data_IF_798753252664
#
_entry.id   IF_798753252664
#
_cell.length_a   1.000
_cell.length_b   1.000
_cell.length_c   1.000
_cell.angle_alpha   90.00
_cell.angle_beta   90.00
_cell.angle_gamma   90.00
#
_symmetry.space_group_name_H-M   'P 1'
#
loop_
_entity.id
_entity.type
_entity.pdbx_description
1 polymer ?
#
# COMPACT_ATOMS: atom_id res chain seq x y z
N UNK A 1 7.14 14.82 10.49
CA UNK A 1 7.93 13.52 11.18
C UNK A 1 7.01 12.55 11.07
N UNK A 2 7.54 11.39 10.73
CA UNK A 2 7.00 10.10 10.26
C UNK A 2 6.79 8.97 12.02
N UNK A 3 6.39 7.88 11.54
CA UNK A 3 6.60 6.90 12.40
C UNK A 3 7.60 5.93 12.52
N UNK A 4 8.74 6.03 12.15
CA UNK A 4 10.18 5.90 12.25
C UNK A 4 10.76 5.29 12.74
N UNK A 5 11.38 4.49 13.61
CA UNK A 5 12.85 3.99 14.20
C UNK A 5 13.45 3.61 13.45
N UNK A 6 14.80 4.05 13.40
CA UNK A 6 15.70 3.45 12.57
C UNK A 6 17.13 2.85 13.49
N UNK A 7 17.06 2.01 14.15
CA UNK A 7 18.12 1.42 14.27
C UNK A 7 19.59 0.72 13.68
N UNK A 8 20.40 0.25 14.27
CA UNK A 8 21.77 0.00 13.35
C UNK A 8 21.62 -0.91 12.46
N UNK A 9 20.48 -2.42 12.98
CA UNK A 9 20.08 -3.65 12.43
C UNK A 9 18.78 -3.73 11.82
N UNK A 10 17.54 -2.32 12.50
CA UNK A 10 16.50 -2.73 11.99
C UNK A 10 15.42 -0.94 11.95
N UNK A 11 14.33 -1.56 11.01
CA UNK A 11 13.52 -0.15 10.78
C UNK A 11 12.19 -0.70 11.15
N UNK A 12 11.68 0.33 12.29
CA UNK A 12 10.34 -0.03 12.28
C UNK A 12 9.48 0.78 12.07
N UNK A 13 7.90 1.21 11.87
CA UNK A 13 7.04 2.21 11.47
C UNK A 13 5.59 2.13 11.07
N UNK A 14 5.31 2.76 10.72
CA UNK A 14 3.55 2.55 10.78
C UNK A 14 3.35 3.51 9.06
N UNK A 15 2.45 2.53 8.16
CA UNK A 15 2.47 3.40 7.13
C UNK A 15 0.85 3.05 6.57
N UNK A 16 0.54 3.67 5.77
CA UNK A 16 -0.23 2.97 4.94
C UNK A 16 -1.05 2.78 3.43
N UNK A 17 -1.40 2.25 3.51
CA UNK A 17 -1.95 1.43 1.62
C UNK A 17 -2.88 1.88 1.45
N UNK A 18 -2.92 2.27 -0.51
CA UNK A 18 -4.56 2.38 -0.60
C UNK A 18 -5.22 1.42 -1.46
N UNK A 19 -6.09 0.48 -1.19
CA UNK A 19 -6.30 -0.35 -2.29
C UNK A 19 -7.39 0.28 -3.25
N UNK A 20 -6.97 0.35 -4.61
CA UNK A 20 -8.30 0.89 -5.77
C UNK A 20 -8.73 -0.26 -6.81
N UNK A 21 -9.83 -0.31 -6.48
CA UNK A 21 -10.31 -1.05 -7.46
C UNK A 21 -11.17 -0.42 -8.63
N UNK A 22 -11.07 -0.42 -9.64
CA UNK A 22 -11.78 -0.12 -10.66
C UNK A 22 -11.98 -0.94 -11.86
N UNK A 23 -13.32 -1.19 -12.31
CA UNK A 23 -13.25 -1.83 -13.49
C UNK A 23 -12.85 -3.52 -13.44
N UNK A 24 -12.72 -4.15 -12.11
CA UNK A 24 -12.50 -4.98 -12.10
C UNK A 24 -10.53 -5.56 -11.73
N UNK A 25 -9.90 -4.11 -11.52
CA UNK A 25 -8.74 -4.01 -11.83
C UNK A 25 -8.64 -3.31 -10.55
N UNK A 26 -6.86 -3.72 -10.07
CA UNK A 26 -6.32 -3.01 -8.91
C UNK A 26 -4.97 -2.02 -9.54
N UNK A 27 -5.38 -1.12 -8.62
CA UNK A 27 -4.78 0.19 -8.85
C UNK A 27 -3.09 0.17 -8.14
N UNK A 28 -1.66 -0.53 -9.57
CA UNK A 28 -0.69 -0.50 -8.68
C UNK A 28 0.17 0.70 -9.04
N UNK A 29 1.80 0.60 -8.83
CA UNK A 29 2.72 1.07 -10.00
C UNK A 29 4.03 -0.01 -10.02
N UNK A 30 4.66 0.05 -10.76
CA UNK A 30 5.97 -0.68 -10.99
C UNK A 30 7.11 -0.36 -10.62
N UNK A 31 7.70 -1.24 -9.73
CA UNK A 31 9.30 -0.75 -9.66
C UNK A 31 9.97 -1.78 -9.83
N UNK A 32 10.56 -2.07 -10.48
CA UNK A 32 11.10 -3.42 -11.19
C UNK A 32 10.57 -4.02 -12.10
N UNK A 33 10.66 -5.22 -10.96
CA UNK A 33 9.66 -6.56 -11.57
C UNK A 33 8.36 -6.39 -10.58
N UNK A 34 8.37 -5.47 -9.66
CA UNK A 34 7.18 -5.59 -8.50
C UNK A 34 6.01 -4.32 -8.75
N UNK A 35 4.78 -4.72 -8.67
CA UNK A 35 4.13 -4.03 -8.47
C UNK A 35 3.29 -4.10 -6.71
N UNK A 36 3.28 -2.35 -6.68
CA UNK A 36 2.85 -1.97 -5.66
C UNK A 36 2.03 -0.98 -5.16
N UNK A 37 1.07 -1.16 -4.02
CA UNK A 37 -0.04 -0.29 -3.07
C UNK A 37 0.59 1.36 -3.82
N UNK A 38 -0.02 2.17 -3.75
CA UNK A 38 0.18 3.82 -3.38
C UNK A 38 0.09 3.81 -2.11
N UNK A 39 1.15 4.35 -1.21
CA UNK A 39 1.07 4.58 0.33
C UNK A 39 2.36 5.43 0.72
N UNK A 40 2.66 5.27 2.23
CA UNK A 40 3.63 6.07 2.42
C UNK A 40 4.06 5.93 4.23
N UNK A 41 4.71 6.12 4.47
CA UNK A 41 4.45 6.78 6.03
C UNK A 41 3.49 7.98 6.79
N UNK A 42 2.96 7.19 7.96
CA UNK A 42 2.46 7.59 8.75
C UNK A 42 3.15 9.11 9.38
N UNK A 43 2.71 10.12 9.59
CA UNK A 43 3.52 11.27 10.02
C UNK A 43 3.07 11.21 11.87
N UNK A 44 3.70 11.47 11.98
CA UNK A 44 3.60 12.07 13.89
C UNK A 44 1.85 12.74 13.59
N UNK A 45 0.88 12.70 14.50
CA UNK A 45 -0.16 13.77 14.48
C UNK A 45 -1.47 12.99 13.46
N UNK A 46 -1.04 12.57 12.89
CA UNK A 46 -1.86 12.28 11.39
C UNK A 46 -2.39 10.92 11.57
N UNK A 47 -3.85 10.72 11.44
CA UNK A 47 -5.05 10.00 11.70
C UNK A 47 -4.11 8.72 10.13
N UNK A 48 -4.41 7.43 10.28
CA UNK A 48 -4.32 7.02 9.13
C UNK A 48 -5.06 6.74 7.87
N UNK A 49 -6.23 7.55 8.49
CA UNK A 49 -7.42 7.99 7.29
C UNK A 49 -6.95 9.47 6.20
N UNK A 50 -6.46 10.15 7.30
CA UNK A 50 -5.68 11.14 6.44
C UNK A 50 -4.86 11.40 5.88
N UNK A 51 -3.63 10.19 5.90
CA UNK A 51 -2.83 9.60 5.68
C UNK A 51 -2.70 9.00 4.06
N UNK A 52 -4.29 8.39 4.28
CA UNK A 52 -3.94 7.73 2.50
C UNK A 52 -4.57 8.48 1.81
N UNK A 53 -5.57 9.70 1.98
CA UNK A 53 -5.49 10.88 0.81
C UNK A 53 -4.61 11.77 0.74
N UNK A 54 -3.82 12.10 1.83
CA UNK A 54 -2.06 12.40 1.71
C UNK A 54 -1.40 12.19 0.81
N UNK A 55 -1.18 10.88 0.73
CA UNK A 55 -0.69 9.74 0.16
C UNK A 55 -0.75 9.85 -1.51
N UNK A 56 -2.25 9.57 -1.71
CA UNK A 56 -2.55 9.51 -3.53
C UNK A 56 -2.47 10.83 -3.56
N UNK A 57 -2.64 11.85 -3.13
CA UNK A 57 -2.67 13.52 -3.76
C UNK A 57 -1.08 13.51 -4.06
N UNK A 58 0.01 13.14 -2.65
CA UNK A 58 1.32 13.43 -3.28
C UNK A 58 1.70 12.45 -5.15
N UNK A 59 1.30 11.15 -4.71
CA UNK A 59 1.78 10.30 -5.78
C UNK A 59 0.67 10.19 -7.13
N UNK A 60 -0.31 10.57 -6.70
CA UNK A 60 -1.24 10.54 -8.33
C UNK A 60 -1.67 11.92 -8.52
N UNK A 61 -1.65 12.40 -7.48
CA UNK A 61 -2.53 14.02 -8.18
C UNK A 61 -3.94 14.29 -7.90
N UNK A 62 -4.49 13.24 -7.28
CA UNK A 62 -5.78 13.23 -7.56
C UNK A 62 -6.71 12.81 -5.64
N UNK A 63 -7.45 13.61 -5.69
CA UNK A 63 -8.59 13.83 -4.67
C UNK A 63 -8.97 12.16 -4.50
N UNK A 64 -9.13 11.67 -3.50
CA UNK A 64 -9.78 10.46 -3.18
C UNK A 64 -10.96 10.45 -2.08
N UNK A 65 -11.70 9.29 -1.94
CA UNK A 65 -12.71 9.43 -0.66
C UNK A 65 -12.43 7.90 -0.19
N UNK A 66 -12.43 8.06 1.03
CA UNK A 66 -11.97 6.77 2.23
C UNK A 66 -13.22 6.24 2.42
N UNK A 67 -13.38 5.15 1.60
CA UNK A 67 -14.25 4.02 2.11
C UNK A 67 -14.20 3.22 3.30
N UNK A 68 -13.43 2.22 3.11
CA UNK A 68 -13.32 1.48 5.14
C UNK A 68 -12.09 1.13 4.67
N UNK A 69 -11.55 0.63 6.27
CA UNK A 69 -10.16 -0.16 6.52
C UNK A 69 -10.48 -1.70 5.95
N UNK A 70 -9.77 -2.52 5.29
CA UNK A 70 -9.97 -3.66 4.77
C UNK A 70 -9.22 -4.52 5.87
N UNK A 71 -7.65 -3.91 6.00
CA UNK A 71 -6.63 -4.88 6.19
C UNK A 71 -5.76 -3.95 7.14
N UNK A 72 -5.58 -4.14 8.73
CA UNK A 72 -4.25 -4.25 9.40
C UNK A 72 -2.83 -5.01 9.49
N UNK A 73 -1.42 -4.94 8.72
CA UNK A 73 -0.67 -5.83 8.18
C UNK A 73 0.42 -5.37 9.40
N UNK A 74 0.78 -6.53 10.03
CA UNK A 74 1.67 -6.82 10.57
C UNK A 74 2.92 -7.29 9.51
N UNK A 75 3.63 -6.49 8.76
CA UNK A 75 4.85 -7.03 7.80
C UNK A 75 6.22 -6.68 8.26
N UNK A 76 6.50 -8.00 8.68
CA UNK A 76 8.17 -8.04 9.15
C UNK A 76 9.27 -9.07 7.61
N UNK A 77 10.32 -8.33 7.81
CA UNK A 77 11.03 -8.96 6.87
C UNK A 77 12.25 -8.71 6.46
N UNK A 78 13.01 -9.04 6.18
CA UNK A 78 15.07 -8.75 6.37
C UNK A 78 15.31 -8.05 4.65
N UNK A 79 15.57 -6.88 4.72
CA UNK A 79 16.08 -6.20 3.46
C UNK A 79 17.38 -5.84 3.70
N UNK A 80 18.16 -6.22 2.73
CA UNK A 80 19.43 -6.08 2.99
C UNK A 80 20.54 -6.38 4.39
N UNK A 81 20.32 -7.07 5.34
CA UNK A 81 20.19 -7.03 6.31
C UNK A 81 20.01 -6.60 6.91
N UNK A 82 18.62 -5.31 6.73
CA UNK A 82 17.46 -4.76 8.25
C UNK A 82 16.67 -5.41 8.48
N UNK A 83 16.60 -6.18 9.38
CA UNK A 83 14.40 -6.14 9.42
C UNK A 83 13.97 -5.06 9.63
N UNK A 84 13.05 -5.02 8.99
CA UNK A 84 12.41 -4.41 8.66
C UNK A 84 11.16 -4.66 9.69
N UNK A 85 10.03 -3.91 10.15
CA UNK A 85 8.87 -4.68 11.14
C UNK A 85 7.57 -3.19 10.93
N UNK A 86 6.86 -3.56 10.21
CA UNK A 86 5.82 -2.23 9.76
C UNK A 86 4.46 -2.67 9.80
N UNK A 87 3.48 -1.23 11.04
CA UNK A 87 2.15 -1.81 10.84
C UNK A 87 1.72 -1.00 9.85
N UNK A 88 0.87 -1.87 8.77
CA UNK A 88 0.86 -1.24 7.62
C UNK A 88 -0.99 -0.72 7.83
N UNK A 89 -1.73 0.19 7.52
CA UNK A 89 -3.22 0.31 7.50
C UNK A 89 -3.65 0.42 6.23
N UNK A 90 -4.11 -1.01 5.78
CA UNK A 90 -4.78 -0.63 4.00
C UNK A 90 -6.40 -0.49 3.98
N UNK A 91 -6.76 0.86 3.15
CA UNK A 91 -7.70 1.04 2.98
C UNK A 91 -8.27 0.88 1.74
N UNK A 92 -9.57 0.63 1.79
CA UNK A 92 -10.51 1.06 0.43
C UNK A 92 -10.26 2.15 -0.16
N UNK A 93 -10.20 2.83 -1.37
CA UNK A 93 -10.26 4.03 -1.36
C UNK A 93 -10.97 4.11 -3.17
N UNK A 94 -11.75 5.54 -3.06
CA UNK A 94 -12.46 5.92 -4.74
C UNK A 94 -11.52 7.14 -4.88
N UNK A 95 -11.23 6.89 -6.11
CA UNK A 95 -10.59 8.05 -6.97
C UNK A 95 -11.14 9.12 -7.26
N UNK A 96 -11.11 9.81 -7.61
CA UNK A 96 -11.78 11.40 -8.21
C UNK A 96 -11.24 12.09 -8.52
N UNK A 97 -10.95 11.70 -10.20
CA UNK A 97 -10.20 12.27 -11.14
C UNK A 97 -9.48 11.20 -12.00
N UNK A 98 -8.62 11.04 -13.08
CA UNK A 98 -7.84 9.90 -13.67
C UNK A 98 -6.31 9.66 -12.72
N UNK A 99 -6.48 8.70 -13.37
CA UNK A 99 -4.87 8.54 -12.62
C UNK A 99 -3.98 8.45 -13.83
N UNK A 100 -2.49 9.46 -13.42
CA UNK A 100 -1.55 10.02 -14.66
C UNK A 100 -0.93 8.71 -14.82
N UNK A 101 -0.14 8.39 -16.05
CA UNK A 101 0.65 7.44 -16.37
C UNK A 101 1.67 6.86 -15.24
N UNK A 102 2.66 7.74 -14.65
CA UNK A 102 3.25 7.54 -13.82
C UNK A 102 2.62 8.60 -12.64
N UNK A 103 3.26 7.74 -11.28
CA UNK A 103 3.37 8.43 -10.05
C UNK A 103 4.17 9.96 -9.89
N UNK A 104 3.87 10.67 -9.60
CA UNK A 104 4.53 12.26 -9.40
C UNK A 104 5.39 12.26 -8.46
N UNK A 105 6.10 11.48 -7.65
CA UNK A 105 7.14 11.91 -6.32
C UNK A 105 8.22 11.31 -7.42
N UNK A 106 9.30 10.90 -6.56
CA UNK A 106 10.66 11.14 -7.66
C UNK A 106 10.78 10.00 -8.11
N UNK A 107 10.72 8.79 -8.00
CA UNK A 107 10.57 8.15 -8.65
C UNK A 107 9.94 7.57 -10.07
N UNK A 108 8.66 8.33 -10.41
CA UNK A 108 8.26 8.26 -11.16
C UNK A 108 7.92 6.93 -12.02
N UNK A 109 7.60 6.30 -11.27
CA UNK A 109 7.16 4.68 -11.46
C UNK A 109 5.94 4.51 -12.18
N UNK A 110 5.88 3.63 -13.12
CA UNK A 110 4.52 3.71 -14.09
C UNK A 110 3.10 2.84 -13.20
N UNK A 111 2.21 3.39 -13.74
CA UNK A 111 0.64 3.02 -13.11
C UNK A 111 0.63 1.78 -14.10
N UNK A 112 -0.08 0.94 -13.00
CA UNK A 112 -0.38 -0.08 -13.52
C UNK A 112 -1.57 -1.05 -12.88
N UNK A 113 -3.05 -1.26 -13.91
CA UNK A 113 -4.22 -1.46 -13.64
C UNK A 113 -3.72 -3.02 -13.82
N UNK A 114 -4.39 -4.07 -12.74
CA UNK A 114 -4.50 -5.72 -12.59
C UNK A 114 -4.96 -6.27 -12.50
N UNK A 115 -5.92 -6.98 -13.32
CA UNK A 115 -6.78 -7.76 -13.45
C UNK A 115 -7.34 -8.50 -12.20
N UNK A 116 -8.04 -8.21 -11.37
CA UNK A 116 -7.87 -8.79 -9.91
C UNK A 116 -8.12 -10.64 -10.13
N UNK A 117 -8.95 -11.07 -11.43
CA UNK A 117 -8.57 -11.93 -11.43
C UNK A 117 -6.96 -13.25 -11.59
N UNK A 118 -6.36 -12.17 -12.25
CA UNK A 118 -4.89 -12.54 -12.68
C UNK A 118 -3.88 -11.82 -11.42
N UNK A 119 -4.14 -11.95 -10.47
CA UNK A 119 -3.07 -11.22 -9.01
C UNK A 119 -1.72 -11.93 -8.88
N UNK A 120 -2.24 -13.62 -9.28
CA UNK A 120 -1.06 -14.36 -8.72
C UNK A 120 -0.22 -14.55 -9.90
N UNK A 121 -0.42 -13.17 -11.41
CA UNK A 121 0.75 -13.98 -12.28
C UNK A 121 1.84 -12.93 -11.88
N UNK A 122 1.46 -11.85 -11.23
CA UNK A 122 2.24 -10.21 -10.91
C UNK A 122 2.94 -10.63 -9.44
N UNK A 123 4.13 -10.24 -9.43
CA UNK A 123 4.60 -10.20 -7.70
C UNK A 123 3.87 -8.77 -6.89
N UNK A 124 2.92 -8.96 -7.11
CA UNK A 124 2.56 -8.23 -5.73
C UNK A 124 2.44 -8.35 -4.67
N UNK A 125 3.12 -6.78 -3.91
CA UNK A 125 3.79 -6.44 -2.70
C UNK A 125 2.62 -5.18 -2.06
N UNK A 126 2.35 -5.81 -0.74
CA UNK A 126 2.64 -7.39 -0.38
C UNK A 126 2.02 -8.37 -0.73
N UNK A 127 2.59 -9.51 -0.57
CA UNK A 127 1.83 -10.35 -1.76
C UNK A 127 0.79 -11.34 -0.68
N UNK A 128 0.55 -10.75 0.35
CA UNK A 128 -1.06 -11.48 0.94
C UNK A 128 -1.87 -10.85 0.34
N UNK A 129 -1.94 -9.75 -0.14
CA UNK A 129 -3.44 -9.49 -1.31
C UNK A 129 -3.68 -10.57 -2.57
N UNK A 130 -2.90 -11.04 -2.99
CA UNK A 130 -3.14 -12.26 -3.77
C UNK A 130 -4.22 -13.52 -3.70
N UNK A 131 -3.98 -13.53 -2.25
CA UNK A 131 -4.41 -14.64 -1.39
C UNK A 131 -5.92 -14.01 -0.88
N UNK A 132 -5.77 -13.22 0.16
CA UNK A 132 -6.73 -12.13 0.69
C UNK A 132 -7.64 -11.68 0.18
N UNK A 133 -7.30 -10.04 -0.87
CA UNK A 133 -7.91 -9.70 -1.47
C UNK A 133 -9.32 -10.46 -2.06
N UNK A 134 -9.05 -11.33 -3.06
CA UNK A 134 -10.13 -11.90 -3.66
C UNK A 134 -11.24 -12.53 -2.50
N UNK A 135 -10.86 -12.92 -1.38
CA UNK A 135 -11.84 -13.18 -0.15
C UNK A 135 -11.94 -12.55 0.95
N UNK A 136 -12.08 -10.84 0.80
CA UNK A 136 -12.60 -10.28 1.63
C UNK A 136 -13.71 -9.78 1.28
N UNK A 137 -14.98 -9.35 2.53
CA UNK A 137 -15.78 -8.71 2.04
C UNK A 137 -16.42 -7.64 2.74
N UNK A 138 -16.13 -7.42 4.15
CA UNK A 138 -16.76 -6.87 5.10
C UNK A 138 -15.46 -6.71 5.94
N UNK A 139 -15.67 -6.20 6.61
CA UNK A 139 -14.80 -5.85 8.03
C UNK A 139 -13.54 -5.51 8.06
N UNK A 140 -12.34 -5.54 8.89
CA UNK A 140 -11.36 -5.08 9.50
C UNK A 140 -10.58 -6.81 9.31
N UNK A 141 -9.45 -6.91 8.65
CA UNK A 141 -9.01 -8.51 8.88
C UNK A 141 -7.38 -7.85 9.40
N UNK A 142 -6.87 -8.53 10.34
CA UNK A 142 -5.47 -8.59 10.87
C UNK A 142 -4.93 -9.70 9.45
N UNK A 143 -3.77 -9.17 8.89
CA UNK A 143 -2.55 -10.29 8.42
C UNK A 143 -1.31 -10.14 9.51
N UNK A 144 -0.80 -11.10 9.60
CA UNK A 144 0.65 -11.19 10.10
C UNK A 144 1.68 -11.89 9.52
N UNK A 145 2.50 -11.08 8.80
CA UNK A 145 3.34 -11.60 7.98
C UNK A 145 4.66 -12.05 8.56
N UNK A 146 4.83 -12.97 8.88
CA UNK A 146 6.46 -13.32 9.52
C UNK A 146 7.71 -13.23 8.85
N UNK A 147 8.48 -13.43 9.56
CA UNK A 147 9.66 -13.15 8.97
C UNK A 147 10.25 -14.87 8.94
N UNK A 148 10.55 -14.76 7.01
CA UNK A 148 11.04 -16.35 6.27
C UNK A 148 12.91 -15.89 6.18
#
# INVERSE_FOLDING_TARGET
>A
MDFRVIGDTYRYGVRVSAIVEKDGKLLTYKVEDQNHLVGGAILVGEASREAVVREVKEELGVVCEVEELMFVVENRFDYKGELHHMIEFHYKVTLIGEVPSHTLDEGKYECEWIDLQRLSEYDIRPQYLIKELPLWKAGIKQIDIGIE
#
